data_IF_317677706704
#
_entry.id   IF_317677706704
#
_cell.length_a   1.000
_cell.length_b   1.000
_cell.length_c   1.000
_cell.angle_alpha   90.00
_cell.angle_beta   90.00
_cell.angle_gamma   90.00
#
_symmetry.space_group_name_H-M   'P 1'
#
loop_
_entity.id
_entity.type
_entity.pdbx_description
1 polymer ?
#
# COMPACT_ATOMS: atom_id res chain seq x y z
N UNK A 1 16.88 -13.77 0.14
CA UNK A 1 15.74 -13.60 0.37
C UNK A 1 15.76 -12.23 0.06
N UNK A 2 14.71 -11.23 -0.07
CA UNK A 2 14.64 -9.86 -0.79
C UNK A 2 14.46 -9.49 0.70
N UNK A 3 14.75 -8.25 0.94
CA UNK A 3 14.10 -7.41 1.54
C UNK A 3 12.47 -7.82 2.08
N UNK A 4 12.08 -7.44 1.22
CA UNK A 4 10.45 -7.29 0.78
C UNK A 4 9.64 -8.56 1.53
N UNK A 5 10.54 -9.98 1.12
CA UNK A 5 10.37 -11.23 1.93
C UNK A 5 10.08 -11.58 2.89
N UNK A 6 11.13 -10.58 3.37
CA UNK A 6 11.23 -10.90 5.03
C UNK A 6 10.17 -9.87 5.39
N UNK A 7 10.09 -8.47 4.76
CA UNK A 7 9.28 -7.74 5.28
C UNK A 7 7.67 -8.07 5.44
N UNK A 8 7.39 -8.81 4.49
CA UNK A 8 6.04 -9.50 4.39
C UNK A 8 5.92 -10.49 5.53
N UNK A 9 6.86 -11.66 5.45
CA UNK A 9 6.60 -12.36 6.71
C UNK A 9 6.74 -11.96 8.14
N UNK A 10 7.41 -10.81 8.19
CA UNK A 10 7.77 -10.41 9.33
C UNK A 10 5.76 -9.79 10.00
N UNK A 11 5.25 -9.56 9.12
CA UNK A 11 3.73 -8.65 9.02
C UNK A 11 3.00 -9.98 9.32
N UNK A 12 2.72 -10.96 8.20
CA UNK A 12 2.40 -12.23 8.36
C UNK A 12 2.40 -12.84 9.90
N UNK A 13 3.67 -12.97 10.93
CA UNK A 13 3.91 -13.38 12.49
C UNK A 13 2.77 -12.63 12.67
N UNK A 14 3.37 -10.73 12.71
CA UNK A 14 2.60 -10.01 13.94
C UNK A 14 0.95 -9.89 13.66
N UNK A 15 0.55 -9.84 12.30
CA UNK A 15 -1.27 -10.87 12.59
C UNK A 15 -1.46 -11.84 13.06
N UNK A 16 -0.54 -12.95 13.40
CA UNK A 16 -0.95 -13.92 13.85
C UNK A 16 -0.98 -13.77 15.84
N UNK A 17 0.14 -12.79 15.57
CA UNK A 17 0.40 -12.59 17.84
C UNK A 17 -0.35 -12.35 18.68
N UNK A 18 -1.85 -11.24 17.85
CA UNK A 18 -2.35 -11.11 19.10
C UNK A 18 -3.80 -12.59 18.93
N UNK A 19 -3.42 -13.50 18.38
CA UNK A 19 -4.01 -15.00 18.88
C UNK A 19 -3.16 -15.71 19.38
N UNK A 20 -1.61 -15.96 18.77
CA UNK A 20 -0.76 -16.39 20.18
C UNK A 20 -0.99 -15.82 21.58
N UNK A 21 -1.21 -14.51 21.73
CA UNK A 21 -0.91 -13.79 22.87
C UNK A 21 -2.05 -13.98 23.59
N UNK A 22 -3.54 -14.17 22.95
CA UNK A 22 -4.90 -14.57 23.55
C UNK A 22 -3.84 -16.67 24.47
N UNK A 23 -3.78 -17.15 23.14
CA UNK A 23 -3.27 -18.45 23.67
C UNK A 23 -2.46 -18.84 24.85
N UNK A 24 -1.75 -17.93 24.66
CA UNK A 24 -0.41 -17.87 26.07
C UNK A 24 -1.06 -17.80 27.51
N UNK A 25 -2.30 -16.20 27.25
CA UNK A 25 -3.20 -15.78 28.62
C UNK A 25 -3.91 -16.48 28.70
N UNK A 26 -4.28 -17.59 27.90
CA UNK A 26 -5.21 -18.85 28.45
C UNK A 26 -4.81 -19.82 28.62
N UNK A 27 -3.36 -19.96 28.24
CA UNK A 27 -2.45 -21.30 29.40
C UNK A 27 -2.31 -21.06 30.35
N UNK A 28 -1.92 -19.83 30.33
CA UNK A 28 -1.30 -19.10 31.84
C UNK A 28 -2.38 -18.96 32.98
N UNK A 29 -3.79 -18.51 32.77
CA UNK A 29 -4.83 -18.87 33.32
C UNK A 29 -5.60 -20.37 33.21
N UNK A 30 -5.14 -20.93 33.05
CA UNK A 30 -5.22 -22.97 33.17
C UNK A 30 -4.33 -23.40 34.19
N UNK A 31 -2.99 -22.49 34.12
CA UNK A 31 -1.65 -23.04 34.87
C UNK A 31 -1.96 -22.43 36.40
N UNK A 32 -2.72 -21.79 36.48
CA UNK A 32 -3.09 -21.00 38.09
C UNK A 32 -2.59 -20.07 37.78
N UNK A 33 -1.93 -19.25 37.12
CA UNK A 33 -1.56 -18.21 36.95
C UNK A 33 -1.99 -16.93 37.82
N UNK A 34 -3.33 -16.88 38.20
CA UNK A 34 -4.52 -15.70 38.55
C UNK A 34 -4.96 -16.39 39.23
N UNK A 35 -4.72 -17.71 40.25
CA UNK A 35 -5.60 -17.92 41.17
C UNK A 35 -4.31 -18.81 42.60
N UNK A 36 -4.77 -18.48 43.54
CA UNK A 36 -4.33 -19.06 44.73
C UNK A 36 -4.32 -20.49 44.85
N UNK A 37 -3.94 -21.25 43.99
CA UNK A 37 -4.14 -22.81 44.60
C UNK A 37 -3.26 -23.21 45.46
N UNK A 38 -3.90 -24.02 46.35
CA UNK A 38 -3.08 -24.82 47.34
C UNK A 38 -1.76 -25.45 47.56
N UNK A 39 -1.76 -26.21 45.80
CA UNK A 39 -0.58 -27.18 45.69
C UNK A 39 -0.40 -27.11 44.08
N UNK A 40 0.17 -26.11 43.20
CA UNK A 40 0.00 -26.07 42.07
C UNK A 40 1.27 -27.10 41.51
N UNK A 41 0.71 -27.28 39.91
CA UNK A 41 1.95 -28.46 39.19
C UNK A 41 3.24 -27.01 38.81
N UNK A 42 2.67 -26.57 38.49
CA UNK A 42 3.90 -25.08 38.45
C UNK A 42 3.48 -24.31 39.24
N UNK A 43 4.73 -23.08 40.12
CA UNK A 43 4.35 -22.01 40.89
C UNK A 43 3.49 -20.75 40.33
N UNK A 44 3.27 -20.32 41.24
CA UNK A 44 2.44 -18.87 39.91
C UNK A 44 3.67 -17.86 39.50
N UNK A 45 4.87 -17.76 40.70
CA UNK A 45 5.50 -16.92 40.49
C UNK A 45 6.18 -17.09 38.98
N UNK A 46 6.51 -18.78 38.63
CA UNK A 46 6.82 -18.88 37.44
C UNK A 46 5.99 -18.71 36.00
N UNK A 47 4.73 -18.80 36.42
CA UNK A 47 4.06 -18.39 35.23
C UNK A 47 3.82 -16.88 35.22
N UNK A 48 3.48 -16.34 36.07
CA UNK A 48 3.57 -14.90 36.02
C UNK A 48 4.65 -14.50 35.60
N UNK A 49 6.03 -14.90 35.77
CA UNK A 49 7.43 -14.30 35.18
C UNK A 49 7.55 -14.46 33.88
N UNK A 50 6.66 -15.51 33.44
CA UNK A 50 7.13 -16.24 32.08
C UNK A 50 5.88 -15.25 31.57
N UNK A 51 4.73 -15.09 31.55
CA UNK A 51 3.93 -14.16 30.94
C UNK A 51 4.31 -12.82 30.77
N UNK A 52 5.05 -11.95 31.79
CA UNK A 52 5.91 -10.71 31.98
C UNK A 52 7.12 -10.81 30.53
N UNK A 53 7.82 -11.81 30.81
CA UNK A 53 9.02 -11.75 29.75
C UNK A 53 8.65 -12.12 28.23
N UNK A 54 7.09 -12.78 28.14
CA UNK A 54 6.67 -12.85 27.06
C UNK A 54 6.00 -11.18 26.45
N UNK A 55 5.38 -10.57 27.49
CA UNK A 55 4.70 -9.11 26.31
C UNK A 55 5.63 -8.55 26.63
N UNK A 56 6.83 -8.38 27.35
CA UNK A 56 7.80 -7.49 27.41
C UNK A 56 8.62 -7.65 26.12
N UNK A 57 9.17 -8.94 26.25
CA UNK A 57 10.39 -9.11 25.46
C UNK A 57 9.72 -9.50 23.76
N UNK A 58 8.41 -9.90 23.46
CA UNK A 58 7.94 -10.53 22.22
C UNK A 58 8.05 -8.88 21.36
N UNK A 59 7.16 -7.97 22.03
CA UNK A 59 6.95 -6.84 21.23
C UNK A 59 8.29 -6.29 20.68
N UNK A 60 9.29 -6.07 21.89
CA UNK A 60 10.88 -5.49 21.49
C UNK A 60 11.56 -6.07 20.36
N UNK A 61 11.50 -7.17 20.13
CA UNK A 61 12.14 -8.05 19.08
C UNK A 61 11.22 -8.06 17.90
N UNK A 62 9.90 -8.12 17.93
CA UNK A 62 9.38 -7.00 16.12
C UNK A 62 9.53 -5.87 16.31
N UNK A 63 9.96 -4.98 17.22
CA UNK A 63 10.56 -3.63 16.94
C UNK A 63 11.97 -3.15 15.86
N UNK A 64 12.25 -4.28 16.85
CA UNK A 64 13.87 -4.24 16.33
C UNK A 64 14.26 -5.01 15.09
N UNK A 65 13.11 -6.06 14.79
CA UNK A 65 12.97 -7.04 13.50
C UNK A 65 12.87 -5.64 12.22
N UNK A 66 11.30 -5.04 12.55
CA UNK A 66 11.15 -4.01 11.41
C UNK A 66 12.14 -3.03 11.57
N UNK A 67 12.86 -2.58 12.53
CA UNK A 67 14.20 -1.42 12.07
C UNK A 67 15.16 -2.14 11.54
N UNK A 68 15.74 -3.65 11.80
CA UNK A 68 16.69 -3.83 10.96
C UNK A 68 16.38 -3.97 9.26
N UNK A 69 14.55 -4.58 9.27
CA UNK A 69 14.20 -4.53 7.62
C UNK A 69 14.03 -3.28 7.08
N UNK A 70 13.56 -2.35 7.97
CA UNK A 70 13.99 -0.81 7.53
C UNK A 70 15.10 -0.09 7.07
N UNK A 71 15.55 -0.40 7.57
CA UNK A 71 17.15 0.15 7.59
C UNK A 71 17.78 -0.89 6.03
N UNK A 72 17.43 -1.73 6.12
CA UNK A 72 18.32 -3.02 4.63
C UNK A 72 17.19 -2.20 3.58
N UNK A 73 16.22 -1.99 3.66
CA UNK A 73 15.43 -1.36 2.49
C UNK A 73 15.71 0.16 2.19
N UNK A 74 16.16 0.96 3.29
CA UNK A 74 16.05 2.31 3.04
C UNK A 74 17.72 2.33 2.48
N UNK A 75 18.75 1.28 2.51
CA UNK A 75 20.35 0.93 1.88
C UNK A 75 19.80 0.80 0.30
N UNK A 76 18.64 -0.05 0.39
CA UNK A 76 19.24 -0.54 -1.19
C UNK A 76 18.34 0.52 -1.84
N UNK A 77 17.14 1.69 -1.02
CA UNK A 77 16.56 2.16 -1.97
C UNK A 77 17.66 3.77 -2.35
N UNK A 78 18.50 4.00 -0.99
CA UNK A 78 19.56 4.99 -0.83
C UNK A 78 20.78 4.80 -2.01
N UNK A 79 20.72 3.37 -2.74
CA UNK A 79 21.77 2.75 -3.39
C UNK A 79 21.62 2.97 -4.33
N UNK A 80 20.10 3.17 -5.36
CA UNK A 80 19.23 3.63 -5.92
C UNK A 80 19.19 4.76 -6.30
N UNK A 81 19.38 5.97 -5.47
CA UNK A 81 19.16 7.02 -4.91
C UNK A 81 21.03 7.83 -5.23
N UNK A 82 21.83 6.96 -4.98
CA UNK A 82 23.28 7.13 -4.90
C UNK A 82 24.16 7.02 -6.30
N UNK A 83 22.96 6.57 -7.26
CA UNK A 83 23.34 6.86 -8.65
C UNK A 83 23.43 8.14 -9.38
N UNK A 84 23.45 9.21 -8.02
CA UNK A 84 23.78 10.43 -8.66
C UNK A 84 25.31 10.80 -9.64
N UNK A 85 26.20 9.52 -10.08
CA UNK A 85 26.73 9.34 -10.51
C UNK A 85 26.23 9.21 -12.40
N UNK A 86 24.78 8.68 -12.42
CA UNK A 86 23.97 8.77 -13.94
C UNK A 86 23.02 9.54 -14.22
N UNK A 87 23.66 10.71 -14.56
CA UNK A 87 23.59 11.35 -15.76
C UNK A 87 24.45 12.07 -15.96
N UNK A 88 25.27 11.20 -16.61
CA UNK A 88 26.86 12.20 -17.56
C UNK A 88 26.27 12.02 -19.07
N UNK A 89 24.68 11.68 -19.14
CA UNK A 89 24.69 11.50 -20.58
C UNK A 89 24.66 12.78 -21.13
N UNK A 90 25.76 13.46 -21.91
CA UNK A 90 25.40 14.89 -22.48
C UNK A 90 24.12 15.04 -23.65
N UNK A 91 23.61 14.20 -24.14
CA UNK A 91 22.15 14.64 -24.65
C UNK A 91 20.74 13.37 -23.97
N UNK A 92 20.01 14.22 -23.91
CA UNK A 92 18.73 13.23 -23.19
C UNK A 92 18.51 11.69 -24.84
N UNK A 93 18.83 11.86 -25.34
CA UNK A 93 18.72 10.99 -27.12
C UNK A 93 19.81 9.48 -26.83
N UNK A 94 20.64 10.05 -25.83
CA UNK A 94 21.82 8.74 -25.43
C UNK A 94 21.40 8.38 -24.18
N UNK A 95 19.87 8.56 -23.72
CA UNK A 95 19.27 7.60 -22.62
C UNK A 95 19.49 6.20 -22.86
N UNK A 96 19.74 5.75 -22.06
CA UNK A 96 19.62 4.03 -22.41
C UNK A 96 17.78 3.55 -22.50
N UNK A 97 16.97 2.90 -23.55
CA UNK A 97 16.00 2.28 -23.59
C UNK A 97 15.55 1.43 -22.52
N UNK A 98 15.02 1.92 -21.66
CA UNK A 98 14.29 1.11 -20.70
C UNK A 98 12.75 0.86 -20.44
N UNK A 99 12.34 -0.67 -20.67
CA UNK A 99 10.74 -0.62 -20.54
C UNK A 99 10.81 0.10 -18.77
N UNK A 100 10.26 0.59 -18.74
CA UNK A 100 9.56 1.37 -17.07
C UNK A 100 8.30 0.52 -17.09
N UNK A 101 7.81 -0.97 -16.79
CA UNK A 101 6.93 -1.11 -16.24
C UNK A 101 6.85 -1.07 -14.92
N UNK A 102 5.25 -1.31 -14.30
CA UNK A 102 5.13 -1.31 -13.13
C UNK A 102 3.97 -0.90 -12.51
N UNK A 103 3.37 -1.01 -11.00
CA UNK A 103 2.79 -1.06 -10.46
C UNK A 103 2.47 0.33 -9.36
N UNK A 104 1.15 0.93 -9.26
CA UNK A 104 0.88 2.06 -8.91
C UNK A 104 -0.27 2.23 -7.96
N UNK A 105 -0.36 2.92 -6.73
CA UNK A 105 -1.64 2.92 -6.05
C UNK A 105 -2.46 4.38 -6.30
N UNK A 106 -3.77 4.23 -6.44
CA UNK A 106 -4.55 5.39 -6.92
C UNK A 106 -5.85 5.14 -5.88
N UNK A 107 -6.17 6.59 -5.73
CA UNK A 107 -7.56 6.53 -5.37
C UNK A 107 -8.85 6.73 -6.37
N UNK A 108 -9.92 6.33 -6.58
CA UNK A 108 -10.96 6.57 -7.63
C UNK A 108 -11.82 7.59 -6.61
N UNK A 109 -11.50 8.97 -7.04
CA UNK A 109 -12.27 9.91 -6.17
C UNK A 109 -13.22 10.95 -6.92
N UNK A 110 -13.77 11.52 -6.48
CA UNK A 110 -15.31 12.64 -7.40
C UNK A 110 -16.60 11.97 -7.29
N UNK A 111 -17.39 12.80 -8.23
CA UNK A 111 -18.81 11.96 -8.27
C UNK A 111 -18.55 11.65 -9.66
N UNK A 112 -18.04 12.01 -10.33
CA UNK A 112 -17.51 11.66 -11.78
C UNK A 112 -16.13 11.15 -11.66
N UNK A 113 -16.32 9.60 -11.52
CA UNK A 113 -14.54 8.85 -11.33
C UNK A 113 -13.23 9.69 -11.88
N UNK A 114 -12.76 10.05 -10.76
CA UNK A 114 -11.61 10.04 -11.56
C UNK A 114 -10.09 9.44 -10.62
N UNK A 115 -9.00 9.10 -11.49
CA UNK A 115 -8.13 8.43 -10.89
C UNK A 115 -7.31 9.95 -9.80
N UNK A 116 -6.45 9.25 -8.66
CA UNK A 116 -6.06 10.19 -8.09
C UNK A 116 -5.19 9.61 -7.20
N UNK A 117 -3.53 10.18 -6.84
CA UNK A 117 -2.37 9.82 -6.48
C UNK A 117 -2.50 9.94 -5.04
N UNK A 118 -2.00 8.84 -4.54
CA UNK A 118 -2.18 8.91 -3.07
C UNK A 118 -1.90 9.93 -2.23
N UNK A 119 -0.75 11.35 -3.06
CA UNK A 119 -0.72 12.84 -2.86
C UNK A 119 -1.21 13.61 -2.87
N UNK A 120 -2.68 13.55 -3.80
CA UNK A 120 -3.60 13.84 -3.91
C UNK A 120 -3.74 14.72 -5.86
N UNK A 121 -3.15 14.73 -6.45
CA UNK A 121 -3.08 14.85 -7.78
C UNK A 121 -4.05 13.66 -8.30
N UNK A 122 -4.55 14.73 -9.06
CA UNK A 122 -6.27 14.05 -10.25
C UNK A 122 -5.23 13.92 -11.57
N UNK A 123 -5.52 12.58 -12.23
CA UNK A 123 -5.03 12.25 -13.22
C UNK A 123 -6.16 11.08 -13.89
N UNK A 124 -5.57 11.46 -15.76
CA UNK A 124 -6.20 10.27 -16.24
C UNK A 124 -5.76 8.99 -16.58
N UNK A 125 -6.01 7.82 -17.15
CA UNK A 125 -5.54 7.08 -17.57
C UNK A 125 -4.28 6.56 -18.37
N UNK A 126 -4.27 7.48 -19.30
CA UNK A 126 -3.09 8.11 -20.04
C UNK A 126 -2.68 9.50 -20.13
N UNK A 127 -1.70 10.05 -19.48
CA UNK A 127 -1.20 11.72 -19.16
C UNK A 127 0.17 11.41 -19.00
N UNK A 128 0.56 12.83 -18.83
CA UNK A 128 1.74 13.68 -18.89
C UNK A 128 1.72 13.71 -17.13
N UNK A 129 2.93 14.20 -16.81
CA UNK A 129 2.87 14.95 -15.33
C UNK A 129 3.30 16.26 -15.00
N UNK A 130 2.46 16.99 -14.33
CA UNK A 130 2.83 18.20 -14.65
C UNK A 130 3.35 18.68 -12.61
N UNK A 131 4.03 19.51 -12.67
CA UNK A 131 4.65 19.84 -11.18
C UNK A 131 3.71 20.75 -10.36
N UNK A 132 3.37 20.64 -9.48
CA UNK A 132 2.63 22.03 -8.75
C UNK A 132 3.21 22.78 -7.89
N UNK A 133 4.46 22.90 -8.11
CA UNK A 133 5.68 23.48 -7.10
C UNK A 133 6.07 24.42 -8.16
N UNK A 134 6.48 24.12 -9.27
CA UNK A 134 7.45 25.08 -10.62
C UNK A 134 6.73 24.69 -11.91
N UNK A 135 6.09 25.12 -12.10
CA UNK A 135 5.54 25.45 -13.62
C UNK A 135 6.43 24.97 -14.91
N UNK A 136 7.83 25.56 -14.87
CA UNK A 136 8.64 26.16 -15.65
C UNK A 136 9.34 24.71 -15.49
N UNK A 137 9.50 23.84 -14.81
CA UNK A 137 10.57 22.25 -15.27
C UNK A 137 9.57 21.05 -15.92
N UNK A 138 10.03 20.51 -16.71
CA UNK A 138 9.32 19.15 -17.73
C UNK A 138 9.49 18.48 -16.33
N UNK A 139 8.37 17.63 -16.08
CA UNK A 139 8.64 16.76 -15.01
C UNK A 139 9.79 15.31 -15.39
N UNK A 140 10.02 13.76 -15.19
CA UNK A 140 10.28 14.22 -13.32
C UNK A 140 11.72 14.60 -13.38
N UNK A 141 11.62 15.53 -12.37
CA UNK A 141 13.00 16.13 -12.18
C UNK A 141 13.73 15.60 -10.56
N UNK A 142 14.79 15.08 -10.69
CA UNK A 142 15.75 13.72 -9.07
C UNK A 142 15.37 14.58 -7.92
N UNK A 143 15.69 16.32 -8.15
CA UNK A 143 15.30 17.09 -6.98
C UNK A 143 13.86 17.61 -6.34
N UNK A 144 13.09 17.43 -7.27
CA UNK A 144 11.61 17.31 -6.95
C UNK A 144 10.32 15.92 -7.31
N UNK A 145 9.56 16.05 -6.37
CA UNK A 145 8.55 15.01 -5.92
C UNK A 145 7.89 14.99 -7.04
N UNK A 146 7.91 15.50 -8.39
CA UNK A 146 7.06 15.44 -9.87
C UNK A 146 7.35 14.17 -10.66
N UNK A 147 6.45 13.83 -11.66
CA UNK A 147 6.61 12.85 -12.16
C UNK A 147 5.63 11.91 -11.79
N UNK A 148 5.18 10.91 -12.27
CA UNK A 148 4.33 9.22 -12.29
C UNK A 148 5.34 8.60 -11.56
N UNK A 149 5.06 8.12 -10.19
CA UNK A 149 6.02 7.07 -9.40
C UNK A 149 4.81 5.70 -9.63
N UNK A 150 5.87 4.65 -9.51
CA UNK A 150 5.54 3.43 -9.95
C UNK A 150 6.78 2.49 -9.33
N UNK A 151 5.99 1.35 -8.51
CA UNK A 151 6.85 0.47 -8.00
C UNK A 151 7.29 -0.30 -9.04
N UNK A 152 8.31 -0.99 -8.27
CA UNK A 152 9.22 -1.97 -9.96
C UNK A 152 8.76 -3.54 -9.44
N UNK A 153 8.03 -3.89 -8.26
CA UNK A 153 7.56 -5.16 -7.66
C UNK A 153 6.28 -5.05 -7.00
N UNK A 154 5.38 -5.73 -7.84
CA UNK A 154 3.88 -5.87 -7.58
C UNK A 154 3.67 -5.95 -5.74
N UNK A 155 4.30 -7.07 -5.24
CA UNK A 155 4.23 -6.96 -3.80
C UNK A 155 4.81 -6.22 -2.95
N UNK A 156 5.60 -4.79 -3.24
CA UNK A 156 5.79 -3.84 -2.84
C UNK A 156 4.41 -3.15 -2.99
N UNK A 157 3.88 -2.92 -3.72
CA UNK A 157 2.54 -2.34 -4.27
C UNK A 157 1.81 -2.60 -3.66
N UNK A 158 1.76 -3.71 -3.48
CA UNK A 158 0.68 -4.70 -2.49
C UNK A 158 0.85 -4.36 -1.15
N UNK A 159 1.60 -4.67 -0.84
CA UNK A 159 1.85 -3.60 0.69
C UNK A 159 1.82 -2.25 0.79
N UNK A 160 2.01 -1.52 0.28
CA UNK A 160 1.66 -0.45 0.17
C UNK A 160 0.31 0.30 0.51
N UNK A 161 -0.21 -0.57 -0.73
CA UNK A 161 -2.21 -0.94 -0.79
C UNK A 161 -2.90 -1.20 0.97
N UNK A 162 -1.69 -2.56 1.31
CA UNK A 162 -2.06 -2.25 2.20
C UNK A 162 -1.89 -1.38 4.00
N UNK A 163 -1.85 -0.32 3.39
CA UNK A 163 -1.22 0.99 4.43
C UNK A 163 -2.54 1.53 3.89
N UNK A 164 -2.82 1.61 2.46
CA UNK A 164 -3.63 2.75 1.93
C UNK A 164 -5.13 1.88 1.66
N UNK A 165 -6.06 2.17 3.20
CA UNK A 165 -7.20 1.53 2.68
C UNK A 165 -8.50 2.40 1.88
N UNK A 166 -8.70 1.39 0.46
CA UNK A 166 -9.33 2.40 -0.20
C UNK A 166 -8.86 2.53 -1.85
N UNK A 167 -7.53 2.43 -1.44
CA UNK A 167 -6.29 2.73 -2.59
C UNK A 167 -6.73 0.70 -3.53
N UNK A 168 -6.89 1.43 -4.91
CA UNK A 168 -6.73 0.45 -5.99
C UNK A 168 -5.15 0.76 -6.52
N UNK A 169 -4.84 -0.58 -7.08
CA UNK A 169 -3.83 -1.17 -7.26
C UNK A 169 -3.89 -0.76 -9.03
N UNK A 170 -2.96 -0.08 -9.79
CA UNK A 170 -2.95 -0.52 -10.67
C UNK A 170 -1.66 -0.44 -11.23
N UNK A 171 -1.75 -1.46 -12.40
CA UNK A 171 -0.77 -1.72 -13.34
C UNK A 171 -0.40 -0.84 -14.55
N UNK A 172 0.53 -0.24 -14.99
CA UNK A 172 1.07 1.08 -15.37
C UNK A 172 2.38 0.69 -16.28
N UNK A 173 2.65 1.20 -17.30
CA UNK A 173 3.82 1.30 -18.22
C UNK A 173 4.30 2.93 -18.15
N UNK A 174 5.00 3.11 -17.89
CA UNK A 174 6.22 4.60 -17.67
C UNK A 174 6.60 5.14 -18.96
N UNK A 175 6.58 6.31 -19.88
CA UNK A 175 7.03 6.65 -21.26
C UNK A 175 7.86 8.12 -20.61
N UNK A 176 8.51 8.50 -21.78
CA UNK A 176 9.44 9.91 -21.93
C UNK A 176 10.93 9.52 -21.03
N UNK A 177 10.88 11.08 -20.59
CA UNK A 177 12.15 10.94 -19.86
C UNK A 177 11.72 10.09 -18.54
N UNK A 178 12.63 9.37 -17.40
CA UNK A 178 12.65 8.89 -16.65
C UNK A 178 13.57 8.32 -15.81
N UNK A 179 13.35 7.71 -14.23
CA UNK A 179 14.55 7.27 -13.52
C UNK A 179 13.89 6.01 -12.54
N UNK A 180 15.07 5.97 -12.37
CA UNK A 180 14.96 4.67 -10.99
C UNK A 180 15.14 5.68 -9.97
N UNK A 181 14.43 5.24 -8.96
CA UNK A 181 13.57 6.11 -8.06
C UNK A 181 13.27 5.20 -6.89
N UNK A 182 13.99 5.20 -5.46
CA UNK A 182 13.94 4.16 -4.60
C UNK A 182 13.31 2.82 -4.29
N UNK A 183 12.20 2.40 -4.84
CA UNK A 183 11.31 1.46 -5.10
C UNK A 183 10.88 0.84 -6.57
N UNK A 184 11.09 1.77 -7.72
CA UNK A 184 10.94 1.58 -8.54
C UNK A 184 11.35 3.12 -9.79
N UNK A 185 10.40 3.32 -10.28
CA UNK A 185 10.95 4.22 -11.20
C UNK A 185 9.73 5.67 -11.54
N UNK A 186 10.56 6.93 -11.70
CA UNK A 186 9.52 7.81 -11.90
C UNK A 186 9.86 8.54 -13.63
N UNK A 187 8.79 8.85 -14.41
CA UNK A 187 8.67 9.16 -15.48
C UNK A 187 7.92 10.69 -15.12
N UNK A 188 7.67 10.98 -16.87
CA UNK A 188 7.14 12.08 -17.85
C UNK A 188 5.58 11.87 -17.80
N UNK A 189 5.37 10.84 -18.16
CA UNK A 189 3.90 10.07 -18.54
C UNK A 189 3.94 8.81 -18.26
N UNK A 190 2.41 8.42 -17.69
CA UNK A 190 2.12 7.12 -17.85
C UNK A 190 1.16 6.66 -18.91
N UNK A 191 0.82 5.59 -18.71
CA UNK A 191 -0.37 5.21 -19.40
C UNK A 191 -0.79 3.47 -18.76
N UNK A 192 -2.22 3.44 -17.51
CA UNK A 192 -2.40 2.53 -16.99
C UNK A 192 -3.25 2.00 -18.07
N UNK A 193 -2.82 0.63 -17.66
CA UNK A 193 -2.94 -0.93 -18.76
C UNK A 193 -4.23 -1.43 -17.91
N UNK A 194 -4.56 -1.42 -16.38
CA UNK A 194 -5.69 -2.09 -16.11
C UNK A 194 -5.39 -1.45 -14.21
N UNK A 195 -6.50 -1.59 -13.81
CA UNK A 195 -7.07 -1.89 -12.30
C UNK A 195 -7.47 -2.90 -11.81
N UNK A 196 -6.56 -3.60 -11.12
CA UNK A 196 -6.78 -4.33 -10.54
C UNK A 196 -7.78 -4.56 -9.23
N UNK A 197 -8.59 -5.03 -9.15
CA UNK A 197 -9.87 -4.90 -7.98
C UNK A 197 -9.22 -6.12 -6.82
N UNK A 198 -9.61 -5.81 -5.89
CA UNK A 198 -9.46 -6.52 -4.72
C UNK A 198 -10.63 -7.92 -4.56
N UNK A 199 -10.13 -9.22 -4.53
CA UNK A 199 -10.90 -10.29 -4.60
C UNK A 199 -12.12 -10.12 -3.86
N UNK A 200 -11.93 -9.59 -2.70
CA UNK A 200 -12.93 -9.39 -1.41
C UNK A 200 -13.20 -7.56 -1.35
N UNK A 201 -14.43 -7.24 -0.77
CA UNK A 201 -14.88 -6.62 -0.93
C UNK A 201 -14.31 -5.39 0.42
N UNK A 202 -14.47 -4.22 -0.01
CA UNK A 202 -13.19 -3.18 0.63
C UNK A 202 -13.75 -3.37 2.41
N UNK A 203 -15.44 -3.23 1.95
CA UNK A 203 -15.88 -2.89 3.24
C UNK A 203 -15.81 -4.48 4.33
N UNK A 204 -16.02 -5.54 4.27
CA UNK A 204 -16.87 -6.56 4.91
C UNK A 204 -15.27 -7.02 5.07
N UNK A 205 -14.70 -7.43 4.06
CA UNK A 205 -13.08 -8.07 3.75
C UNK A 205 -13.35 -9.54 3.50
N UNK A 206 -14.76 -10.06 3.82
CA UNK A 206 -15.03 -11.56 3.18
C UNK A 206 -15.68 -11.56 1.78
N UNK A 207 -16.95 -11.21 1.44
CA UNK A 207 -17.76 -11.34 0.37
C UNK A 207 -16.60 -10.88 -0.85
N UNK A 208 -17.01 -11.58 -2.13
CA UNK A 208 -16.94 -10.90 -3.17
C UNK A 208 -16.90 -9.58 -3.45
N UNK A 209 -15.69 -8.74 -4.11
CA UNK A 209 -16.41 -7.76 -4.67
C UNK A 209 -17.03 -7.31 -6.12
N UNK A 210 -17.68 -6.46 -5.90
CA UNK A 210 -18.39 -6.52 -7.15
C UNK A 210 -19.27 -5.35 -7.53
N UNK A 211 -19.66 -3.88 -7.00
CA UNK A 211 -19.59 -3.20 -6.99
C UNK A 211 -19.07 -1.80 -6.42
N UNK A 212 -18.85 -1.02 -7.36
CA UNK A 212 -18.04 0.50 -6.70
C UNK A 212 -19.12 1.14 -6.26
N UNK A 213 -19.29 1.57 -5.25
CA UNK A 213 -20.19 3.10 -4.32
C UNK A 213 -19.14 3.91 -4.20
N UNK A 214 -20.12 5.22 -4.33
CA UNK A 214 -19.62 6.06 -4.22
C UNK A 214 -19.72 6.08 -2.40
N UNK A 215 -18.71 6.67 -1.69
CA UNK A 215 -18.83 7.06 0.01
C UNK A 215 -18.51 8.09 0.19
N UNK A 216 -18.66 9.30 0.86
CA UNK A 216 -18.93 10.55 1.50
C UNK A 216 -17.75 10.31 2.88
N UNK A 217 -16.20 11.12 2.39
CA UNK A 217 -15.47 11.17 3.63
C UNK A 217 -14.96 12.55 3.91
N UNK A 218 -15.07 13.14 4.69
CA UNK A 218 -15.02 14.07 5.24
C UNK A 218 -13.22 13.98 6.28
N UNK A 219 -12.28 14.43 5.11
CA UNK A 219 -10.80 14.65 5.54
C UNK A 219 -10.51 16.10 5.82
N UNK A 220 -9.31 15.87 6.48
CA UNK A 220 -8.50 17.37 6.74
C UNK A 220 -7.73 18.03 5.44
N UNK A 221 -7.46 17.05 4.93
CA UNK A 221 -6.94 17.03 3.58
C UNK A 221 -7.44 17.02 2.33
N UNK A 222 -7.27 18.28 1.22
CA UNK A 222 -7.94 18.13 0.38
C UNK A 222 -7.94 16.95 -1.07
N UNK A 223 -8.53 16.05 -0.68
CA UNK A 223 -8.19 14.84 -1.56
C UNK A 223 -9.82 14.22 -2.04
N UNK A 224 -11.08 14.88 -2.15
CA UNK A 224 -12.04 14.78 -2.85
C UNK A 224 -12.99 14.68 -1.43
N UNK A 225 -14.71 15.28 -2.25
CA UNK A 225 -15.52 14.80 -0.36
C UNK A 225 -16.18 13.14 -0.73
N UNK A 226 -15.51 12.88 -1.85
CA UNK A 226 -16.36 11.27 -2.64
C UNK A 226 -14.98 10.55 -3.11
N UNK A 227 -15.25 9.49 -2.29
CA UNK A 227 -14.40 8.37 -2.54
C UNK A 227 -15.06 6.97 -2.70
N UNK A 228 -14.52 6.59 -4.14
CA UNK A 228 -15.23 5.39 -4.71
C UNK A 228 -14.79 4.04 -3.94
N UNK A 229 -14.90 3.21 -3.69
CA UNK A 229 -14.93 1.96 -3.18
C UNK A 229 -15.96 0.70 -3.63
N UNK A 230 -14.87 -0.33 -4.02
CA UNK A 230 -15.82 -2.01 -4.42
C UNK A 230 -16.20 -2.76 -3.25
N UNK A 231 -17.56 -2.91 -3.42
CA UNK A 231 -18.25 -3.53 -2.44
C UNK A 231 -18.97 -4.84 -3.12
N UNK A 232 -18.73 -5.91 -1.63
CA UNK A 232 -19.83 -6.95 -2.22
C UNK A 232 -21.71 -6.73 -2.29
N UNK A 233 -22.34 -7.07 -3.17
CA UNK A 233 -23.81 -7.02 -3.30
C UNK A 233 -24.70 -6.78 -1.81
N UNK A 234 -24.42 -7.30 -0.89
CA UNK A 234 -25.16 -7.28 0.65
C UNK A 234 -24.14 -5.71 1.03
N UNK A 235 -22.92 -5.09 0.74
CA UNK A 235 -22.47 -4.38 1.92
C UNK A 235 -22.87 -2.98 0.98
N UNK A 236 -23.11 -3.00 -0.53
CA UNK A 236 -23.77 -2.23 -1.40
C UNK A 236 -25.36 -1.98 -1.18
N UNK A 237 -26.01 -3.37 -0.63
CA UNK A 237 -28.04 -2.70 -0.66
C UNK A 237 -28.03 -1.74 -0.08
N UNK A 238 -27.61 -0.67 1.01
CA UNK A 238 -28.08 0.00 1.20
C UNK A 238 -27.87 1.63 0.83
N UNK A 239 -27.07 1.53 -0.33
CA UNK A 239 -26.35 2.75 -1.69
C UNK A 239 -27.73 2.76 -2.20
N UNK A 240 -27.80 4.30 -2.83
CA UNK A 240 -28.78 4.51 -3.79
C UNK A 240 -28.34 4.24 -5.00
N UNK A 241 -29.28 4.00 -6.09
CA UNK A 241 -28.57 3.70 -7.49
C UNK A 241 -27.84 4.58 -7.89
N UNK A 242 -28.49 5.87 -7.87
CA UNK A 242 -27.47 6.54 -8.26
C UNK A 242 -25.69 6.95 -7.73
N UNK A 243 -25.38 6.06 -6.80
CA UNK A 243 -24.44 5.99 -6.17
C UNK A 243 -23.76 4.53 -6.25
N UNK A 244 -23.93 4.34 -7.46
CA UNK A 244 -23.89 2.91 -7.94
C UNK A 244 -22.78 2.44 -9.34
N UNK A 245 -21.72 1.80 -9.36
CA UNK A 245 -21.65 1.37 -10.96
C UNK A 245 -20.97 0.15 -10.38
N UNK A 246 -21.51 -0.77 -11.64
CA UNK A 246 -20.85 -1.78 -11.81
C UNK A 246 -19.78 -1.59 -12.54
N UNK A 247 -18.85 -3.01 -12.56
CA UNK A 247 -17.20 -2.47 -12.85
C UNK A 247 -17.54 -2.28 -14.31
N UNK A 248 -18.13 -2.71 -15.53
CA UNK A 248 -18.57 -2.69 -16.81
C UNK A 248 -18.86 -0.37 -17.13
N UNK A 249 -19.50 -0.50 -16.28
CA UNK A 249 -19.82 1.57 -16.06
C UNK A 249 -18.73 1.83 -15.46
N UNK A 250 -17.73 1.29 -14.30
CA UNK A 250 -16.60 2.13 -13.69
C UNK A 250 -15.32 1.87 -15.02
N UNK A 251 -15.16 0.93 -15.72
CA UNK A 251 -13.94 0.80 -16.36
C UNK A 251 -14.51 1.79 -18.02
N UNK A 252 -15.71 1.99 -18.33
CA UNK A 252 -16.16 2.98 -19.32
C UNK A 252 -15.74 4.54 -18.60
N UNK A 253 -16.39 4.61 -17.45
CA UNK A 253 -15.71 6.36 -16.95
C UNK A 253 -14.67 6.28 -16.96
N UNK A 254 -13.69 5.28 -16.47
CA UNK A 254 -12.38 5.58 -16.46
C UNK A 254 -11.35 5.38 -17.62
N UNK A 255 -12.18 5.12 -18.66
CA UNK A 255 -11.32 4.61 -19.91
C UNK A 255 -10.46 4.14 -20.05
N UNK A 256 -10.73 2.73 -18.70
CA UNK A 256 -9.48 1.79 -18.40
C UNK A 256 -10.16 0.21 -18.53
N UNK A 257 -9.39 -0.70 -18.16
CA UNK A 257 -9.85 -2.21 -18.35
C UNK A 257 -9.58 -2.08 -16.61
N UNK A 258 -10.81 -2.99 -16.20
CA UNK A 258 -10.80 -2.95 -14.60
C UNK A 258 -10.75 -4.88 -14.56
N UNK A 259 -9.94 -5.19 -13.53
CA UNK A 259 -9.80 -6.75 -13.62
C UNK A 259 -10.04 -7.53 -11.92
#
# INVERSE_FOLDING_TARGET
>A
MSYVQNRQRLIRLIRIYPVIAIAVLAAAYLLGGFTDQVDPLIPQEVVITALYLFVGAVPLVFIIAFLIIGRVGDKAALKNNNHTDKLNYQSGFDLPVEQMHGYKLALITGRTPTLTGLTGDTYLSDSSAKCSINSEHVPPVAQCECGFYAYSDIDEARFEGSINPGAFLLDVDLYGVGFKYARGYRAETQVVNELITPRRCQFCRTLPAKVFVTIYKLGYDDTSWWQWQIRCVICSSSFKEADKLSVAQMSEKLSLLIT
#
